data_IF_248648593825
#
_entry.id   IF_248648593825
#
_cell.length_a   1.000
_cell.length_b   1.000
_cell.length_c   1.000
_cell.angle_alpha   90.00
_cell.angle_beta   90.00
_cell.angle_gamma   90.00
#
_symmetry.space_group_name_H-M   'P 1'
#
loop_
_entity.id
_entity.type
_entity.pdbx_description
1 polymer ?
#
# COMPACT_ATOMS: atom_id res chain seq x y z
N UNK A 1 -25.74 -45.32 -22.78
CA UNK A 1 -25.51 -45.43 -21.16
C UNK A 1 -24.59 -44.72 -21.22
N UNK A 2 -24.75 -43.80 -20.34
CA UNK A 2 -23.25 -42.33 -20.29
C UNK A 2 -22.20 -42.44 -19.12
N UNK A 3 -21.30 -42.50 -19.42
CA UNK A 3 -20.06 -42.66 -18.47
C UNK A 3 -20.33 -41.54 -17.70
N UNK A 4 -20.50 -41.91 -16.27
CA UNK A 4 -20.10 -40.52 -15.35
C UNK A 4 -18.44 -40.68 -15.26
N UNK A 5 -17.51 -39.39 -15.87
CA UNK A 5 -16.54 -39.29 -15.63
C UNK A 5 -16.14 -39.30 -13.56
N UNK A 6 -15.59 -39.70 -13.27
CA UNK A 6 -14.90 -40.17 -11.84
C UNK A 6 -14.87 -38.55 -11.29
N UNK A 7 -15.13 -37.75 -10.35
CA UNK A 7 -14.69 -36.74 -9.78
C UNK A 7 -13.49 -36.89 -9.41
N UNK A 8 -12.01 -36.78 -10.15
CA UNK A 8 -10.90 -36.55 -8.91
C UNK A 8 -10.85 -35.80 -8.44
N UNK A 9 -10.68 -35.87 -6.89
CA UNK A 9 -10.33 -35.09 -5.65
C UNK A 9 -9.30 -34.54 -5.91
N UNK A 10 -8.95 -33.42 -6.99
CA UNK A 10 -7.80 -32.91 -7.01
C UNK A 10 -8.69 -31.29 -7.11
N UNK A 11 -9.48 -31.06 -6.40
CA UNK A 11 -9.97 -29.55 -6.81
C UNK A 11 -10.09 -29.29 -5.19
N UNK A 12 -8.79 -29.64 -4.51
CA UNK A 12 -8.69 -29.00 -3.42
C UNK A 12 -7.58 -27.82 -3.40
N UNK A 13 -8.07 -26.47 -3.70
CA UNK A 13 -7.83 -25.27 -3.22
C UNK A 13 -6.23 -24.92 -2.77
N UNK A 14 -5.94 -25.35 -3.51
CA UNK A 14 -4.56 -24.06 -3.29
C UNK A 14 -4.75 -22.85 -3.90
N UNK A 15 -5.16 -21.80 -2.81
CA UNK A 15 -5.33 -20.30 -3.16
C UNK A 15 -3.69 -19.73 -4.29
N UNK A 16 -4.78 -19.91 -5.70
CA UNK A 16 -3.38 -19.74 -6.38
C UNK A 16 -2.76 -17.81 -5.98
N UNK A 17 -1.56 -18.28 -5.20
CA UNK A 17 -1.03 -17.21 -4.73
C UNK A 17 0.01 -16.57 -5.65
N UNK A 18 -0.76 -16.68 -6.90
CA UNK A 18 0.02 -15.68 -8.24
C UNK A 18 -0.31 -14.15 -7.68
N UNK A 19 1.22 -13.77 -6.91
CA UNK A 19 1.06 -12.61 -6.39
C UNK A 19 0.63 -11.37 -6.72
N UNK A 20 -0.74 -10.95 -6.34
CA UNK A 20 -1.51 -9.89 -7.02
C UNK A 20 -1.13 -8.67 -7.07
N UNK A 21 -1.14 -8.13 -8.24
CA UNK A 21 0.35 -7.38 -8.72
C UNK A 21 -0.10 -5.96 -8.05
N UNK A 22 0.73 -5.35 -7.03
CA UNK A 22 0.56 -4.65 -6.17
C UNK A 22 -0.37 -3.25 -6.60
N UNK A 23 -1.16 -3.06 -5.95
CA UNK A 23 -2.14 -1.57 -6.34
C UNK A 23 -1.02 -0.34 -6.82
N UNK A 24 -0.07 -0.69 -6.48
CA UNK A 24 1.11 0.63 -6.83
C UNK A 24 1.95 -0.09 -7.79
N UNK A 25 1.76 0.60 -9.24
CA UNK A 25 2.65 0.54 -10.32
C UNK A 25 4.06 1.03 -10.12
N UNK A 26 5.36 0.35 -10.56
CA UNK A 26 6.32 0.41 -9.82
C UNK A 26 7.19 0.88 -11.68
N UNK A 27 7.19 2.26 -12.06
CA UNK A 27 7.79 2.54 -13.16
C UNK A 27 9.25 1.67 -13.13
N UNK A 28 9.57 1.37 -14.63
CA UNK A 28 11.19 0.54 -14.66
C UNK A 28 12.49 1.19 -14.80
N UNK A 29 13.17 0.82 -13.87
CA UNK A 29 14.46 1.54 -13.50
C UNK A 29 15.58 1.34 -14.14
N UNK A 30 16.28 2.29 -14.60
CA UNK A 30 17.29 2.35 -15.61
C UNK A 30 18.35 1.84 -14.40
N UNK A 31 18.25 2.07 -13.37
CA UNK A 31 19.65 0.99 -12.41
C UNK A 31 18.54 0.62 -11.85
N UNK A 32 19.68 -0.32 -11.35
CA UNK A 32 19.25 -1.57 -10.19
C UNK A 32 18.77 -0.42 -8.93
N UNK A 33 18.11 -0.42 -8.18
CA UNK A 33 17.89 0.20 -7.24
C UNK A 33 17.21 -0.92 -5.79
N UNK A 34 17.74 -0.42 -4.63
CA UNK A 34 17.90 -1.33 -3.54
C UNK A 34 17.31 -0.71 -2.43
N UNK A 35 15.77 -0.53 -1.66
CA UNK A 35 15.73 -0.19 -0.38
C UNK A 35 16.46 -0.50 0.62
N UNK A 36 17.46 0.15 1.12
CA UNK A 36 18.47 -0.28 2.28
C UNK A 36 18.03 -0.55 3.45
N UNK A 37 18.28 -1.65 3.58
CA UNK A 37 17.61 -2.26 5.02
C UNK A 37 17.79 -1.75 6.17
N UNK A 38 19.03 -0.95 6.52
CA UNK A 38 18.67 0.19 7.33
C UNK A 38 18.50 1.43 7.51
N UNK A 39 17.95 1.66 6.87
CA UNK A 39 16.69 3.19 6.45
C UNK A 39 15.26 2.62 6.68
N UNK A 40 14.71 1.37 5.71
CA UNK A 40 13.78 0.64 6.35
C UNK A 40 13.02 0.72 7.99
N UNK A 41 14.29 0.27 8.26
CA UNK A 41 14.11 0.16 9.90
C UNK A 41 13.16 1.91 10.23
N UNK A 42 14.06 3.05 10.08
CA UNK A 42 13.64 4.27 9.89
C UNK A 42 12.00 5.00 9.69
N UNK A 43 11.77 3.95 8.87
CA UNK A 43 10.71 4.76 8.15
C UNK A 43 9.22 4.33 9.48
N UNK A 44 9.02 6.12 9.23
CA UNK A 44 7.31 5.81 10.38
C UNK A 44 6.06 4.70 9.94
N UNK A 45 6.00 3.98 11.41
CA UNK A 45 5.07 3.19 10.88
C UNK A 45 3.31 3.97 11.08
N UNK A 46 2.39 3.80 10.66
CA UNK A 46 1.13 4.27 10.48
C UNK A 46 0.31 3.16 10.37
N UNK A 47 -0.65 2.94 11.72
CA UNK A 47 -1.44 1.93 11.92
C UNK A 47 -2.97 2.27 11.48
N UNK A 48 -3.52 3.72 11.07
CA UNK A 48 -4.69 4.29 10.85
C UNK A 48 -5.28 4.20 11.84
N UNK A 49 -4.95 4.19 13.54
CA UNK A 49 -5.62 4.66 14.30
C UNK A 49 -6.31 5.96 14.77
N UNK A 50 -7.37 5.75 15.48
CA UNK A 50 -8.24 7.26 16.15
C UNK A 50 -6.82 7.73 17.14
N UNK A 51 -6.31 8.75 16.23
CA UNK A 51 -4.68 9.33 17.17
C UNK A 51 -3.95 9.92 16.21
N UNK A 52 -3.67 8.80 15.85
CA UNK A 52 -2.51 9.07 14.25
C UNK A 52 -2.51 10.32 14.05
N UNK A 53 -2.09 10.57 13.44
CA UNK A 53 -1.88 12.74 12.96
C UNK A 53 -0.73 11.79 11.29
N UNK A 54 -2.03 11.66 10.06
CA UNK A 54 -1.64 11.80 8.92
C UNK A 54 -0.37 12.51 8.41
N UNK A 55 -1.02 13.73 8.56
CA UNK A 55 0.19 14.31 7.72
C UNK A 55 1.76 14.72 9.20
N UNK A 56 2.01 14.65 9.90
CA UNK A 56 2.90 14.04 10.73
C UNK A 56 3.73 12.91 10.38
N UNK A 57 3.14 11.89 9.93
CA UNK A 57 3.43 10.41 9.10
C UNK A 57 4.19 10.58 7.95
N UNK A 58 3.39 11.57 7.34
CA UNK A 58 3.72 11.90 6.08
C UNK A 58 5.06 13.37 5.64
N UNK A 59 5.21 13.76 6.62
CA UNK A 59 6.98 14.54 6.86
C UNK A 59 7.45 13.53 7.06
N UNK A 60 7.45 12.69 8.05
CA UNK A 60 8.68 11.64 8.83
C UNK A 60 8.60 11.21 7.95
N UNK A 61 7.99 10.68 7.43
CA UNK A 61 8.19 9.88 6.27
C UNK A 61 8.91 10.44 4.66
N UNK A 62 8.67 11.69 4.52
CA UNK A 62 9.44 12.13 3.10
C UNK A 62 10.81 13.08 4.00
N UNK A 63 11.36 12.68 5.34
CA UNK A 63 12.40 13.31 5.48
C UNK A 63 13.10 11.68 5.65
N UNK A 64 12.77 10.43 5.86
CA UNK A 64 13.83 9.09 5.62
C UNK A 64 13.94 9.43 4.33
N UNK A 65 12.58 9.40 3.40
CA UNK A 65 12.91 9.16 1.52
C UNK A 65 14.03 10.38 1.20
N UNK A 66 13.72 11.22 1.89
CA UNK A 66 14.77 12.49 1.34
C UNK A 66 16.54 11.97 1.13
N UNK A 67 17.11 11.12 2.26
CA UNK A 67 18.21 10.50 2.95
C UNK A 67 18.60 9.47 2.27
N UNK A 68 17.50 8.93 1.09
CA UNK A 68 17.73 7.44 0.31
C UNK A 68 17.81 7.73 -0.90
N UNK A 69 18.31 8.69 -1.10
CA UNK A 69 18.39 9.40 -2.59
C UNK A 69 19.32 8.88 -4.04
N UNK A 70 19.45 7.51 -4.25
CA UNK A 70 20.93 7.35 -4.84
C UNK A 70 20.87 8.33 -5.98
N UNK A 71 21.89 8.47 -6.93
CA UNK A 71 21.67 8.79 -8.73
C UNK A 71 20.92 8.13 -9.46
N UNK A 72 20.12 8.58 -10.15
CA UNK A 72 19.26 8.91 -11.22
C UNK A 72 17.75 7.87 -10.92
N UNK A 73 17.51 7.83 -9.79
CA UNK A 73 16.47 8.04 -8.93
C UNK A 73 15.35 8.70 -8.58
N UNK A 74 14.42 8.68 -8.85
CA UNK A 74 13.41 10.13 -8.13
C UNK A 74 13.02 10.03 -7.04
N UNK A 75 12.79 10.68 -6.51
CA UNK A 75 11.89 11.01 -4.98
C UNK A 75 10.57 10.56 -5.10
N UNK A 76 9.87 10.57 -6.35
CA UNK A 76 8.84 10.00 -6.24
C UNK A 76 8.67 8.45 -6.28
N UNK A 77 9.89 7.95 -6.87
CA UNK A 77 9.95 6.31 -7.13
C UNK A 77 10.19 5.38 -5.97
N UNK A 78 11.34 6.35 -4.73
CA UNK A 78 11.77 6.00 -3.85
C UNK A 78 10.51 5.93 -2.41
N UNK A 79 9.62 7.03 -2.72
CA UNK A 79 8.30 7.14 -2.03
C UNK A 79 7.39 6.16 -2.43
N UNK A 80 7.41 5.92 -3.18
CA UNK A 80 6.05 4.37 -3.77
C UNK A 80 6.65 3.42 -3.68
N UNK A 81 7.94 3.13 -3.19
CA UNK A 81 8.52 1.98 -2.90
C UNK A 81 8.88 1.69 -1.12
N UNK A 82 8.72 3.02 -0.48
CA UNK A 82 9.11 2.56 0.93
C UNK A 82 7.84 2.75 1.44
N UNK A 83 6.60 3.79 0.71
CA UNK A 83 5.22 3.19 1.73
C UNK A 83 4.73 2.10 2.14
N UNK A 84 5.03 1.05 1.48
CA UNK A 84 4.44 -0.25 1.38
C UNK A 84 4.83 -0.66 3.40
N UNK A 85 5.88 -0.23 3.50
CA UNK A 85 6.68 0.13 4.60
C UNK A 85 6.31 0.23 5.87
N UNK A 86 5.87 1.59 5.69
CA UNK A 86 5.43 2.81 6.29
C UNK A 86 3.85 2.26 6.83
N UNK A 87 3.28 1.41 6.49
CA UNK A 87 1.69 1.06 7.26
C UNK A 87 2.40 -0.24 7.57
N UNK A 88 0.89 -0.56 8.32
CA UNK A 88 0.74 -1.59 9.19
C UNK A 88 -1.01 -1.83 9.38
N UNK A 89 -1.15 -3.12 10.26
CA UNK A 89 -2.56 -3.78 10.29
C UNK A 89 -3.67 -2.76 9.67
N UNK A 90 -4.63 -2.01 9.93
CA UNK A 90 -5.80 -1.68 9.13
C UNK A 90 -4.99 -0.35 7.74
N UNK A 91 -4.27 0.01 8.25
CA UNK A 91 -3.48 1.00 6.98
C UNK A 91 -2.85 0.13 6.08
N UNK A 92 -2.58 -1.25 6.24
CA UNK A 92 -1.88 -1.89 5.34
C UNK A 92 -2.24 -2.46 4.85
N UNK A 93 -3.63 -3.35 5.23
CA UNK A 93 -5.19 -3.85 4.79
C UNK A 93 -5.23 -2.86 3.58
N UNK A 94 -5.63 -1.80 4.03
CA UNK A 94 -6.11 -1.12 3.10
C UNK A 94 -5.13 -0.73 1.16
N UNK A 95 -4.33 -0.98 1.48
CA UNK A 95 -2.89 -0.85 0.12
C UNK A 95 -3.23 -2.28 -0.75
N UNK A 96 -3.55 -3.20 0.27
CA UNK A 96 -4.00 -4.72 -0.12
C UNK A 96 -5.29 -4.91 -1.16
N UNK A 97 -6.20 -4.32 -0.71
CA UNK A 97 -7.19 -4.13 -1.10
C UNK A 97 -7.72 -3.42 -2.07
N UNK A 98 -6.69 -2.48 -2.85
CA UNK A 98 -6.76 -2.00 -3.71
C UNK A 98 -6.34 -2.35 -5.09
N UNK A 99 -7.32 -2.40 -6.25
CA UNK A 99 -7.03 -2.96 -7.67
C UNK A 99 -5.05 -2.41 -7.64
N UNK A 100 -5.31 -3.90 -8.78
CA UNK A 100 -3.65 -3.49 -8.94
C UNK A 100 -3.64 -2.26 -10.43
N UNK A 101 -2.21 -1.68 -9.90
CA UNK A 101 -2.38 -0.35 -10.82
C UNK A 101 -3.15 0.61 -10.99
N UNK A 102 -4.29 0.74 -9.54
CA UNK A 102 -4.95 1.70 -9.65
C UNK A 102 -3.97 3.28 -9.14
N UNK A 103 -2.76 2.71 -8.64
CA UNK A 103 -1.84 4.15 -8.03
C UNK A 103 -0.70 4.48 -9.33
N UNK A 104 -0.37 4.83 -9.85
CA UNK A 104 0.82 5.31 -10.64
C UNK A 104 1.49 6.75 -10.24
N UNK A 105 1.54 7.59 -9.18
CA UNK A 105 1.81 8.91 -8.55
C UNK A 105 1.84 8.47 -7.49
N UNK A 106 2.85 9.24 -6.68
CA UNK A 106 2.73 9.46 -5.62
C UNK A 106 1.68 10.42 -5.17
N UNK A 107 1.34 11.32 -5.69
CA UNK A 107 -0.07 12.19 -5.77
C UNK A 107 -1.26 11.37 -5.76
N UNK A 108 -1.59 10.41 -6.64
CA UNK A 108 -2.96 9.18 -6.47
C UNK A 108 -2.40 8.96 -5.03
N UNK A 109 -1.30 8.12 -5.00
CA UNK A 109 -1.18 7.75 -3.61
C UNK A 109 -2.06 8.47 -2.32
N UNK A 110 -1.66 9.80 -2.21
CA UNK A 110 -1.42 10.48 -1.24
C UNK A 110 -3.65 10.86 -1.12
N UNK A 111 -4.03 10.99 -2.19
CA UNK A 111 -5.40 11.64 -2.30
C UNK A 111 -6.20 10.47 -2.36
N UNK A 112 -6.17 9.20 -2.68
CA UNK A 112 -6.75 8.05 -2.02
C UNK A 112 -6.72 7.50 -0.75
N UNK A 113 -5.64 7.19 -0.35
CA UNK A 113 -4.85 7.31 1.14
C UNK A 113 -5.70 8.20 1.93
N UNK A 114 -5.33 9.42 2.00
CA UNK A 114 -6.24 10.49 2.93
C UNK A 114 -7.96 10.55 2.52
N UNK A 115 -8.45 9.96 1.75
CA UNK A 115 -9.74 9.80 1.51
C UNK A 115 -10.03 8.67 2.45
N UNK A 116 -9.26 7.25 2.54
CA UNK A 116 -10.15 6.18 3.51
C UNK A 116 -9.82 5.90 4.96
N UNK A 117 -8.77 6.72 5.45
CA UNK A 117 -8.58 7.45 6.43
C UNK A 117 -8.93 8.15 6.94
N UNK A 118 -8.80 9.31 6.15
CA UNK A 118 -10.27 10.57 6.96
C UNK A 118 -11.47 10.18 5.96
N UNK A 119 -12.54 9.43 6.97
CA UNK A 119 -13.65 9.36 6.47
C UNK A 119 -14.32 10.71 6.54
N UNK A 120 -15.00 11.15 5.35
CA UNK A 120 -15.12 12.49 5.44
C UNK A 120 -15.76 13.04 6.49
N UNK A 121 -16.23 14.27 6.85
CA UNK A 121 -16.59 14.32 8.58
C UNK A 121 -18.51 14.51 8.28
N UNK A 122 -19.25 13.93 6.84
CA UNK A 122 -20.20 14.55 6.76
C UNK A 122 -20.77 13.30 6.83
N UNK A 123 -20.46 11.99 7.21
CA UNK A 123 -21.13 10.60 8.15
C UNK A 123 -21.10 10.72 9.45
N UNK A 124 -20.11 11.38 9.85
CA UNK A 124 -20.05 11.81 12.08
C UNK A 124 -21.19 12.37 12.53
N UNK A 125 -21.67 13.37 11.25
CA UNK A 125 -23.21 13.68 11.94
C UNK A 125 -24.39 12.93 12.19
N UNK A 126 -24.50 12.27 11.38
CA UNK A 126 -25.78 11.23 11.23
C UNK A 126 -25.53 9.88 12.24
N UNK A 127 -24.36 9.74 13.02
CA UNK A 127 -24.05 8.99 14.58
C UNK A 127 -24.22 9.79 15.64
N UNK A 128 -24.32 11.17 15.65
CA UNK A 128 -24.86 11.82 16.77
C UNK A 128 -26.18 12.68 16.72
N UNK A 129 -26.99 12.29 15.92
CA UNK A 129 -28.83 12.34 16.15
C UNK A 129 -29.67 11.02 15.75
N UNK A 130 -29.22 10.11 16.81
CA UNK A 130 -30.19 9.23 17.26
C UNK A 130 -29.51 8.53 18.59
#
# INVERSE_FOLDING_TARGET
>A
MAIVPERTINDMTSPDLNQQPLCIEYPDLEVNFELKSGLVHLVPTFRGLAGEDLHKHLKEFHVVCSGMRPQGITEEQIKLRAFPFSLADQAKDWLYFLPSGSITTWNDLKRQFSREILPCPHELRQSARR
#
